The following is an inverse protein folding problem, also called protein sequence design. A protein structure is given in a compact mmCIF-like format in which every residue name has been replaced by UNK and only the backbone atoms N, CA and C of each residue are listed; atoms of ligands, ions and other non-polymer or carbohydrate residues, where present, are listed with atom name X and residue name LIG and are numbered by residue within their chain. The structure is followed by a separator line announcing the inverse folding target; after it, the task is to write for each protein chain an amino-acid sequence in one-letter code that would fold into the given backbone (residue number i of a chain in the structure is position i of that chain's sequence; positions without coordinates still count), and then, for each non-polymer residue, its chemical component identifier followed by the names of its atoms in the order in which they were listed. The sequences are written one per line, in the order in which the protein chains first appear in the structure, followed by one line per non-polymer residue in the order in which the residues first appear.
data_IF_155621979997
#
_entry.id   IF_155621979997
#
_cell.length_a   1.000
_cell.length_b   1.000
_cell.length_c   1.000
_cell.angle_alpha   90.00
_cell.angle_beta   90.00
_cell.angle_gamma   90.00
#
_symmetry.space_group_name_H-M   'P 1'
#
loop_
_entity.id
_entity.type
_entity.pdbx_description
1 polymer ?
#
# COMPACT_ATOMS: atom_id res chain seq x y z
N UNK A 1 14.63 9.15 -1.79
CA UNK A 1 14.75 8.08 -0.54
C UNK A 1 13.42 7.31 -0.54
N UNK A 2 13.42 6.34 0.46
CA UNK A 2 12.50 5.01 0.83
C UNK A 2 12.27 4.53 -0.85
N UNK A 3 12.56 4.17 -1.90
CA UNK A 3 12.20 3.69 -3.01
C UNK A 3 11.94 2.44 -2.84
N UNK A 4 10.94 1.71 -3.15
CA UNK A 4 11.27 0.70 -3.11
C UNK A 4 11.82 -0.59 -4.39
N UNK A 5 12.19 -1.24 -4.18
CA UNK A 5 13.36 -2.39 -4.75
C UNK A 5 14.56 -1.15 -5.30
N UNK A 6 14.45 0.31 -4.61
CA UNK A 6 15.53 0.93 -5.26
C UNK A 6 16.64 0.81 -5.53
N UNK A 7 17.53 -0.30 -4.81
CA UNK A 7 18.44 -0.96 -4.40
C UNK A 7 18.76 -1.94 -5.16
N UNK A 8 17.93 -2.47 -5.58
CA UNK A 8 18.31 -4.01 -6.26
C UNK A 8 17.74 -3.39 -8.16
N UNK A 9 17.03 -2.56 -8.46
CA UNK A 9 16.32 -2.10 -9.68
C UNK A 9 17.75 -1.97 -10.67
N UNK A 10 17.13 -2.59 -11.83
CA UNK A 10 17.90 -2.75 -13.26
C UNK A 10 17.85 -1.37 -13.55
N UNK A 11 16.66 -0.70 -13.57
CA UNK A 11 16.21 0.56 -14.03
C UNK A 11 15.59 0.84 -12.72
N UNK A 12 15.71 2.78 -12.98
CA UNK A 12 14.40 3.59 -12.42
C UNK A 12 13.92 4.54 -13.17
N UNK A 13 12.76 4.94 -12.98
CA UNK A 13 11.69 5.81 -13.61
C UNK A 13 11.56 7.10 -13.03
N UNK A 14 12.47 8.37 -13.21
CA UNK A 14 12.61 9.19 -12.22
C UNK A 14 11.58 10.47 -12.37
N UNK A 15 11.06 10.84 -11.85
CA UNK A 15 9.76 11.89 -12.37
C UNK A 15 11.27 13.16 -11.69
N UNK A 16 10.86 14.15 -12.41
CA UNK A 16 12.29 15.59 -12.28
C UNK A 16 11.31 16.05 -12.84
N UNK A 17 11.97 17.36 -12.57
CA UNK A 17 12.16 18.65 -13.19
C UNK A 17 12.22 19.25 -14.33
N UNK A 18 11.88 19.14 -15.53
CA UNK A 18 12.58 19.64 -16.89
C UNK A 18 12.14 20.99 -17.13
N UNK A 19 11.27 21.74 -16.79
CA UNK A 19 10.62 23.53 -16.41
C UNK A 19 10.32 23.48 -15.24
N UNK A 20 11.22 24.60 -14.56
CA UNK A 20 10.66 24.92 -12.61
C UNK A 20 9.92 25.89 -13.13
N UNK A 21 9.55 26.75 -14.48
CA UNK A 21 8.37 27.38 -14.41
C UNK A 21 6.96 26.77 -14.30
N UNK A 22 6.78 26.10 -15.01
CA UNK A 22 5.78 25.42 -14.97
C UNK A 22 5.07 24.73 -14.16
N UNK A 23 5.38 24.18 -12.87
CA UNK A 23 4.77 23.81 -11.70
C UNK A 23 4.91 22.35 -12.06
N UNK A 24 3.02 21.76 -11.99
CA UNK A 24 2.70 20.16 -12.25
C UNK A 24 3.21 20.30 -13.77
N UNK A 25 3.13 21.06 -14.77
CA UNK A 25 2.97 20.49 -16.44
C UNK A 25 5.07 20.69 -16.91
N UNK A 26 5.13 21.15 -15.59
CA UNK A 26 6.96 21.28 -15.83
C UNK A 26 7.66 19.67 -15.13
N UNK A 27 7.07 18.88 -15.20
CA UNK A 27 7.32 17.28 -14.46
C UNK A 27 7.30 16.20 -15.69
N UNK A 28 8.86 15.72 -15.86
CA UNK A 28 8.99 14.69 -16.90
C UNK A 28 9.77 12.97 -16.34
N UNK A 29 9.05 12.08 -17.02
CA UNK A 29 9.62 11.01 -16.89
C UNK A 29 10.72 10.66 -17.53
N UNK A 30 11.72 9.95 -16.48
CA UNK A 30 12.87 9.66 -17.63
C UNK A 30 13.54 8.27 -17.10
N UNK A 31 13.95 7.29 -17.85
CA UNK A 31 14.32 5.75 -17.60
C UNK A 31 15.93 6.57 -17.19
N UNK A 32 16.36 5.88 -15.88
CA UNK A 32 17.59 6.10 -15.65
C UNK A 32 18.39 4.44 -15.63
N UNK A 33 19.44 3.81 -15.97
CA UNK A 33 19.73 2.39 -15.83
C UNK A 33 20.65 2.58 -14.57
N UNK A 34 21.14 1.32 -13.90
CA UNK A 34 21.49 0.89 -13.36
C UNK A 34 23.06 1.21 -13.84
N UNK A 35 24.29 1.68 -13.10
CA UNK A 35 25.50 1.47 -14.09
C UNK A 35 25.45 2.91 -14.44
N UNK A 36 24.54 3.46 -14.84
CA UNK A 36 24.88 4.91 -15.44
C UNK A 36 25.88 5.95 -14.16
N UNK A 37 26.92 6.14 -15.26
CA UNK A 37 27.39 7.30 -13.74
C UNK A 37 26.91 8.33 -13.68
N UNK A 38 27.24 8.81 -12.29
CA UNK A 38 26.26 9.60 -11.35
C UNK A 38 25.68 8.86 -10.61
N UNK A 39 24.68 7.88 -11.21
CA UNK A 39 23.53 7.18 -10.58
C UNK A 39 24.32 6.03 -9.65
N UNK A 40 23.82 6.22 -7.94
CA UNK A 40 24.04 5.48 -6.95
C UNK A 40 22.76 5.27 -6.06
N UNK A 41 22.99 3.82 -5.26
CA UNK A 41 22.13 3.63 -4.67
C UNK A 41 22.66 2.89 -2.69
N UNK A 42 21.40 3.15 -2.07
CA UNK A 42 21.82 2.77 -0.65
C UNK A 42 20.64 1.82 -0.36
N UNK A 43 20.82 1.00 0.57
CA UNK A 43 19.96 0.12 1.04
C UNK A 43 19.56 0.38 2.57
N UNK A 44 18.51 0.91 2.39
CA UNK A 44 17.82 1.54 3.61
C UNK A 44 16.99 -0.01 4.54
N UNK A 45 17.61 0.02 5.76
CA UNK A 45 16.77 -1.15 6.93
C UNK A 45 15.09 -0.63 7.24
N UNK A 46 14.54 -1.52 7.40
CA UNK A 46 13.49 -1.33 8.04
C UNK A 46 12.56 -2.66 8.35
N UNK A 47 11.34 -2.29 9.39
CA UNK A 47 11.21 -3.04 10.33
C UNK A 47 9.74 -4.02 9.64
N UNK A 48 9.47 -4.41 8.55
CA UNK A 48 8.87 -5.40 7.92
C UNK A 48 9.23 -5.19 6.13
N UNK A 49 8.36 -6.07 5.55
CA UNK A 49 8.52 -6.51 4.00
C UNK A 49 10.17 -6.96 3.36
N UNK A 50 10.56 -7.55 4.39
CA UNK A 50 12.27 -7.91 4.45
C UNK A 50 12.42 -8.22 3.17
N UNK A 51 11.12 -9.64 2.64
CA UNK A 51 11.73 -9.93 0.59
C UNK A 51 11.75 -8.48 -0.47
N UNK A 52 11.70 -7.56 0.18
CA UNK A 52 11.86 -6.71 -0.89
C UNK A 52 12.94 -5.41 -0.21
N UNK A 53 13.58 -5.23 -0.92
CA UNK A 53 14.49 -3.99 -0.81
C UNK A 53 13.69 -2.44 -0.41
N UNK A 54 14.41 -1.66 -0.33
CA UNK A 54 13.94 0.05 0.03
C UNK A 54 14.99 0.92 -0.02
N UNK A 55 15.36 1.46 -1.22
CA UNK A 55 16.57 2.03 -1.36
C UNK A 55 16.70 3.96 -1.25
N UNK A 56 17.76 4.75 -1.17
CA UNK A 56 18.10 5.85 -1.11
C UNK A 56 18.89 6.00 -2.56
N UNK A 57 17.99 6.76 -3.70
CA UNK A 57 18.86 6.45 -4.50
C UNK A 57 19.27 8.85 -4.64
N UNK A 58 20.62 9.03 -5.33
CA UNK A 58 21.36 9.40 -5.32
C UNK A 58 21.67 9.88 -7.12
N UNK A 59 21.63 11.19 -7.62
CA UNK A 59 21.82 11.37 -8.78
C UNK A 59 22.51 12.72 -9.02
N UNK A 60 24.01 12.78 -9.59
CA UNK A 60 25.08 13.40 -9.38
C UNK A 60 25.50 13.86 -11.03
N UNK A 61 24.71 14.75 -11.46
CA UNK A 61 25.01 14.74 -13.07
C UNK A 61 25.28 13.70 -14.12
N UNK A 62 24.05 12.99 -13.67
CA UNK A 62 23.55 11.77 -14.42
C UNK A 62 22.93 11.72 -16.11
N UNK A 63 24.45 11.71 -16.98
CA UNK A 63 23.18 11.90 -18.68
C UNK A 63 22.44 10.52 -18.70
N UNK A 64 21.67 11.08 -19.85
CA UNK A 64 20.48 9.49 -20.18
C UNK A 64 20.58 10.02 -21.99
N UNK A 65 20.21 9.28 -22.72
CA UNK A 65 19.80 9.46 -24.05
C UNK A 65 18.35 10.37 -24.15
N UNK A 66 18.15 11.15 -24.85
CA UNK A 66 16.55 11.66 -24.56
C UNK A 66 15.67 10.86 -25.02
N UNK A 67 15.93 9.56 -25.35
CA UNK A 67 15.07 8.36 -26.25
C UNK A 67 14.51 7.58 -24.79
N UNK A 68 15.19 8.18 -23.49
CA UNK A 68 14.81 7.52 -22.33
C UNK A 68 13.61 8.26 -21.54
N UNK A 69 13.15 9.57 -21.98
CA UNK A 69 11.88 10.21 -21.78
C UNK A 69 10.54 9.14 -22.01
N UNK A 70 9.91 9.15 -21.17
CA UNK A 70 8.34 8.73 -21.11
C UNK A 70 7.72 8.97 -21.13
N UNK A 71 6.92 8.90 -22.46
CA UNK A 71 5.98 9.78 -22.91
C UNK A 71 6.32 10.76 -23.29
N UNK A 72 5.51 11.86 -23.05
CA UNK A 72 5.63 13.87 -23.69
C UNK A 72 6.16 14.49 -23.00
N UNK A 73 7.46 15.19 -22.83
CA UNK A 73 7.66 16.32 -21.51
C UNK A 73 6.91 17.54 -20.86
N UNK A 74 6.89 17.26 -19.82
CA UNK A 74 5.87 18.04 -19.12
C UNK A 74 4.47 17.37 -18.20
N UNK A 75 4.53 16.20 -19.01
CA UNK A 75 3.49 14.66 -18.52
C UNK A 75 3.33 13.98 -17.52
N UNK A 76 4.81 14.26 -17.36
CA UNK A 76 5.06 13.22 -16.14
C UNK A 76 3.90 12.93 -14.56
N UNK A 77 3.51 14.38 -14.14
CA UNK A 77 2.58 14.37 -13.24
C UNK A 77 1.87 13.82 -13.55
N UNK A 78 0.97 13.71 -14.42
CA UNK A 78 -0.17 13.01 -15.17
C UNK A 78 -0.16 11.46 -14.96
N UNK A 79 0.76 11.52 -15.38
CA UNK A 79 0.93 9.68 -15.82
C UNK A 79 0.96 9.07 -14.45
N UNK A 80 1.80 10.17 -13.70
CA UNK A 80 1.96 9.09 -11.78
C UNK A 80 0.59 9.18 -11.28
N UNK A 81 -0.19 10.49 -11.61
CA UNK A 81 -1.80 10.60 -10.69
C UNK A 81 -2.32 9.15 -11.64
N UNK A 82 -2.62 8.79 -12.59
CA UNK A 82 -3.24 7.83 -13.23
C UNK A 82 -2.52 6.31 -12.72
N UNK A 83 -1.48 6.23 -12.46
CA UNK A 83 -1.06 5.21 -12.11
C UNK A 83 -1.11 4.97 -10.87
N UNK A 84 -1.44 5.82 -9.99
CA UNK A 84 -1.51 6.19 -8.39
C UNK A 84 -3.04 5.45 -8.00
N UNK A 85 -4.16 5.81 -9.05
CA UNK A 85 -5.63 5.19 -8.63
C UNK A 85 -5.15 3.92 -8.88
N UNK A 86 -4.57 2.89 -9.60
CA UNK A 86 -4.42 1.39 -9.85
C UNK A 86 -3.98 1.26 -8.62
N UNK A 87 -2.45 1.80 -7.96
CA UNK A 87 -1.79 1.25 -7.11
C UNK A 87 -2.48 1.25 -5.61
N UNK A 88 -3.61 2.64 -5.20
CA UNK A 88 -4.22 2.93 -4.30
C UNK A 88 -5.04 1.50 -4.50
N UNK A 89 -5.67 1.18 -5.06
CA UNK A 89 -6.91 -0.02 -5.33
C UNK A 89 -5.98 -1.70 -5.10
N UNK A 90 -4.68 -1.29 -5.59
CA UNK A 90 -3.58 -2.98 -5.76
C UNK A 90 -3.85 -3.11 -4.05
N UNK A 91 -3.42 -2.01 -3.24
CA UNK A 91 -3.47 -1.95 -1.68
C UNK A 91 -4.20 -2.58 -1.39
N UNK A 92 -5.75 -2.05 -1.37
CA UNK A 92 -7.24 -2.76 -1.03
C UNK A 92 -7.16 -4.07 -1.29
N UNK A 93 -6.94 -4.49 -2.36
CA UNK A 93 -7.03 -5.99 -2.73
C UNK A 93 -5.82 -7.02 -2.19
N UNK A 94 -4.87 -6.07 -1.56
CA UNK A 94 -3.93 -6.88 -0.93
C UNK A 94 -4.24 -6.92 0.45
N UNK A 95 -5.08 -6.04 1.04
CA UNK A 95 -5.77 -5.91 2.02
C UNK A 95 -6.95 -6.68 2.55
N UNK A 96 -7.35 -7.03 1.34
CA UNK A 96 -8.36 -8.48 1.43
C UNK A 96 -7.69 -9.64 1.66
N UNK A 97 -6.75 -9.64 1.29
CA UNK A 97 -6.18 -11.41 0.59
C UNK A 97 -5.22 -11.33 2.22
N UNK A 98 -4.59 -10.48 2.64
CA UNK A 98 -3.98 -10.36 4.17
C UNK A 98 -4.83 -10.97 5.11
N UNK A 99 -5.81 -10.03 5.13
CA UNK A 99 -7.01 -10.20 5.88
C UNK A 99 -7.50 -11.02 5.85
N UNK A 100 -7.92 -12.06 5.69
CA UNK A 100 -8.34 -12.97 5.18
C UNK A 100 -7.80 -13.90 5.39
N UNK A 101 -6.55 -14.20 5.04
CA UNK A 101 -5.15 -15.17 5.79
C UNK A 101 -5.08 -15.43 6.98
N UNK A 102 -5.17 -14.03 7.59
CA UNK A 102 -4.87 -13.61 9.12
C UNK A 102 -5.95 -14.22 9.89
N UNK A 103 -7.30 -14.03 9.49
CA UNK A 103 -8.55 -14.51 10.27
C UNK A 103 -8.95 -15.96 10.18
N UNK A 104 -8.45 -16.47 8.86
CA UNK A 104 -8.70 -17.68 8.72
C UNK A 104 -7.51 -18.85 9.84
N UNK A 105 -6.21 -18.49 9.46
CA UNK A 105 -5.06 -18.74 10.44
C UNK A 105 -5.34 -18.74 12.27
N UNK A 106 -5.76 -17.63 12.25
CA UNK A 106 -6.16 -17.11 13.78
C UNK A 106 -7.51 -17.90 14.08
N UNK A 107 -8.66 -18.04 13.30
CA UNK A 107 -9.43 -19.29 13.81
C UNK A 107 -9.07 -20.40 13.77
N UNK A 108 -7.78 -20.95 13.11
CA UNK A 108 -7.63 -22.21 13.36
C UNK A 108 -7.09 -22.31 14.59
N UNK A 109 -6.18 -21.73 14.91
CA UNK A 109 -5.58 -21.72 16.05
C UNK A 109 -6.19 -21.07 17.23
N UNK A 110 -7.40 -20.90 17.29
CA UNK A 110 -8.15 -20.32 18.30
C UNK A 110 -8.95 -22.17 18.61
N UNK A 111 -9.03 -22.90 17.54
CA UNK A 111 -9.85 -24.34 17.66
C UNK A 111 -8.97 -25.41 18.28
N UNK A 112 -7.50 -25.15 18.06
CA UNK A 112 -6.58 -25.97 18.45
C UNK A 112 -6.02 -25.82 19.95
N UNK A 113 -5.64 -24.23 20.37
CA UNK A 113 -5.40 -23.96 21.54
C UNK A 113 -6.19 -23.85 22.62
N UNK A 114 -5.75 -24.49 23.26
CA UNK A 114 -6.48 -24.44 25.03
C UNK A 114 -6.03 -23.40 26.04
N UNK A 115 -6.92 -23.09 27.27
CA UNK A 115 -6.65 -22.39 28.57
C UNK A 115 -7.63 -22.52 28.61
N UNK A 116 -8.02 -22.41 30.23
CA UNK A 116 -8.38 -22.85 31.12
C UNK A 116 -9.71 -23.91 31.26
N UNK A 117 -9.01 -25.12 30.81
CA UNK A 117 -9.77 -26.43 30.72
C UNK A 117 -10.85 -26.13 29.44
N UNK A 118 -10.02 -25.06 28.31
CA UNK A 118 -11.25 -25.40 27.39
C UNK A 118 -10.29 -24.41 25.91
N UNK A 119 -10.84 -25.22 24.24
CA UNK A 119 -10.24 -24.08 23.31
C UNK A 119 -10.60 -23.06 23.51
N UNK A 120 -9.56 -21.99 23.17
CA UNK A 120 -10.12 -20.56 23.66
C UNK A 120 -11.11 -20.00 22.61
N UNK A 121 -11.44 -20.44 21.35
CA UNK A 121 -12.42 -20.22 20.56
C UNK A 121 -14.00 -20.53 21.70
N UNK A 122 -13.94 -20.80 22.65
CA UNK A 122 -15.22 -21.01 23.58
C UNK A 122 -15.16 -19.57 24.27
N UNK A 123 -14.38 -18.40 24.26
CA UNK A 123 -14.60 -17.41 25.23
C UNK A 123 -15.26 -16.28 24.23
N UNK A 124 -16.05 -15.95 24.79
CA UNK A 124 -16.88 -14.83 24.07
C UNK A 124 -16.63 -13.76 23.73
N UNK A 125 -15.87 -13.30 24.38
CA UNK A 125 -14.73 -12.02 23.74
C UNK A 125 -14.00 -11.76 22.97
N UNK A 126 -13.11 -13.33 22.29
CA UNK A 126 -12.72 -13.49 21.40
C UNK A 126 -13.38 -13.92 20.01
N UNK A 127 -15.01 -14.68 20.03
CA UNK A 127 -15.55 -14.81 19.10
C UNK A 127 -16.36 -13.76 18.35
N UNK A 128 -16.23 -12.61 19.47
CA UNK A 128 -17.45 -11.38 18.76
C UNK A 128 -16.12 -10.55 18.28
N UNK A 129 -14.73 -10.34 18.72
CA UNK A 129 -13.87 -9.79 18.17
C UNK A 129 -13.48 -10.24 16.89
N UNK A 130 -13.45 -11.63 16.76
CA UNK A 130 -13.73 -12.29 15.47
C UNK A 130 -15.05 -11.86 14.59
N UNK A 131 -15.55 -11.99 15.09
CA UNK A 131 -16.86 -11.98 14.06
C UNK A 131 -16.93 -10.13 13.45
N UNK A 132 -16.49 -9.39 14.21
CA UNK A 132 -16.50 -8.23 14.04
C UNK A 132 -15.58 -7.73 13.00
N UNK A 133 -14.40 -8.37 12.95
CA UNK A 133 -13.08 -8.23 12.18
C UNK A 133 -13.64 -9.07 10.90
N UNK A 134 -14.02 -9.92 10.89
CA UNK A 134 -14.71 -10.57 9.73
C UNK A 134 -15.73 -9.58 9.10
N UNK A 135 -17.09 -9.05 9.78
CA UNK A 135 -17.91 -8.39 8.85
C UNK A 135 -17.22 -6.92 8.55
N UNK A 136 -16.25 -6.40 9.28
CA UNK A 136 -15.62 -5.36 8.46
C UNK A 136 -15.13 -5.38 7.28
N UNK A 137 -14.01 -6.40 7.42
CA UNK A 137 -13.18 -7.15 5.94
C UNK A 137 -14.38 -7.43 4.77
N UNK A 138 -15.18 -8.30 5.25
CA UNK A 138 -16.00 -8.32 4.11
C UNK A 138 -17.21 -6.78 3.47
N UNK A 139 -17.34 -6.08 4.17
CA UNK A 139 -17.83 -4.57 4.34
C UNK A 139 -16.34 -4.14 3.27
N UNK A 140 -15.23 -3.75 3.57
CA UNK A 140 -14.42 -3.39 2.85
C UNK A 140 -14.01 -4.38 1.49
N UNK A 141 -14.43 -5.37 1.21
CA UNK A 141 -14.22 -5.69 0.07
C UNK A 141 -15.33 -5.63 -0.59
N UNK A 142 -16.40 -5.45 -0.52
CA UNK A 142 -17.44 -5.06 -1.29
C UNK A 142 -17.14 -3.66 -1.94
N UNK A 143 -16.75 -2.73 -1.11
CA UNK A 143 -16.78 -1.58 -1.59
C UNK A 143 -14.92 -1.33 -2.56
N UNK A 144 -14.35 -2.24 -2.10
CA UNK A 144 -12.84 -2.58 -2.76
C UNK A 144 -13.30 -3.28 -4.75
N UNK A 145 -14.25 -4.32 -4.37
CA UNK A 145 -15.05 -4.68 -5.58
C UNK A 145 -15.75 -3.39 -6.97
N UNK A 146 -17.08 -2.90 -5.96
CA UNK A 146 -17.35 -1.43 -6.68
C UNK A 146 -15.63 -0.35 -7.13
N UNK A 147 -15.19 -0.32 -6.41
CA UNK A 147 -14.27 0.44 -7.60
C UNK A 147 -13.33 -0.36 -8.23
N UNK A 148 -13.07 -1.52 -8.21
CA UNK A 148 -12.57 -2.63 -9.42
C UNK A 148 -13.67 -2.48 -10.45
N UNK A 149 -14.89 -2.32 -10.30
CA UNK A 149 -15.93 -2.99 -11.33
C UNK A 149 -15.89 -1.10 -11.95
N UNK A 150 -15.91 0.11 -11.41
CA UNK A 150 -15.65 1.41 -12.03
C UNK A 150 -14.34 1.23 -12.97
N UNK A 151 -13.67 0.66 -12.41
CA UNK A 151 -11.80 0.60 -13.32
C UNK A 151 -12.18 0.08 -14.84
N UNK A 152 -12.53 -1.54 -14.58
CA UNK A 152 -13.33 -2.56 -15.34
C UNK A 152 -14.10 -1.32 -16.47
N UNK A 153 -15.14 -0.71 -16.18
CA UNK A 153 -15.77 0.23 -16.91
C UNK A 153 -15.12 1.39 -17.77
N UNK A 154 -13.87 1.75 -17.86
CA UNK A 154 -13.35 2.33 -18.02
C UNK A 154 -13.34 3.68 -17.51
N UNK A 155 -13.52 3.85 -15.73
CA UNK A 155 -13.43 5.23 -15.24
C UNK A 155 -12.31 4.92 -14.30
N UNK A 156 -12.45 6.47 -14.03
CA UNK A 156 -10.91 6.43 -12.99
C UNK A 156 -11.64 6.90 -11.84
N UNK A 157 -11.73 5.80 -10.28
CA UNK A 157 -12.31 6.00 -9.50
C UNK A 157 -11.84 6.41 -8.57
N UNK A 158 -10.84 8.56 -8.37
CA UNK A 158 -10.29 8.70 -7.30
C UNK A 158 -10.92 9.01 -6.02
N UNK A 159 -12.00 9.07 -5.88
CA UNK A 159 -13.12 8.74 -4.82
C UNK A 159 -12.99 7.26 -3.96
N UNK A 160 -13.28 6.43 -5.01
CA UNK A 160 -13.54 4.96 -4.41
C UNK A 160 -12.29 4.59 -4.14
N UNK A 161 -11.14 4.35 -5.07
CA UNK A 161 -9.54 4.00 -4.91
C UNK A 161 -9.47 4.76 -3.84
N UNK A 162 -9.09 5.95 -3.80
CA UNK A 162 -8.76 6.54 -2.37
C UNK A 162 -9.54 6.05 -0.97
N UNK A 163 -10.56 5.75 -0.64
CA UNK A 163 -11.99 5.38 0.17
C UNK A 163 -11.01 4.06 0.57
N UNK A 164 -11.32 2.59 -0.63
CA UNK A 164 -10.54 1.90 -0.83
C UNK A 164 -9.21 1.52 0.40
N UNK A 165 -8.55 2.77 -0.29
CA UNK A 165 -6.88 2.50 0.42
C UNK A 165 -6.63 3.06 1.76
N UNK A 166 -7.85 4.11 2.09
CA UNK A 166 -7.80 4.62 3.36
C UNK A 166 -7.99 3.51 4.54
N UNK A 167 -9.42 2.92 3.80
CA UNK A 167 -10.05 2.32 5.07
C UNK A 167 -9.35 0.60 5.06
N UNK A 168 -9.17 -0.17 4.11
CA UNK A 168 -8.08 -1.54 3.96
C UNK A 168 -7.05 -0.97 4.52
N UNK A 169 -6.38 -0.57 4.35
CA UNK A 169 -5.11 -0.67 5.26
C UNK A 169 -5.02 0.03 6.96
N UNK A 170 -5.85 0.46 6.97
CA UNK A 170 -6.71 0.95 8.33
C UNK A 170 -6.73 -0.65 9.02
N UNK A 171 -7.70 -1.27 8.53
CA UNK A 171 -8.41 -2.21 8.53
C UNK A 171 -7.34 -3.55 8.83
N UNK A 172 -6.09 -3.46 7.45
CA UNK A 172 -5.18 -4.82 8.09
C UNK A 172 -4.45 -4.57 9.12
N UNK A 173 -4.33 -3.16 9.46
CA UNK A 173 -3.38 -3.30 10.87
C UNK A 173 -4.18 -3.30 11.90
N UNK A 174 -5.34 -2.86 11.95
CA UNK A 174 -6.61 -3.28 12.99
C UNK A 174 -6.62 -5.03 12.99
N UNK A 175 -6.86 -5.77 12.05
CA UNK A 175 -6.86 -7.05 11.93
C UNK A 175 -6.16 -8.08 12.90
N UNK A 176 -4.76 -7.76 12.07
CA UNK A 176 -3.31 -8.18 12.35
C UNK A 176 -2.84 -8.22 13.89
N UNK A 177 -3.19 -6.80 14.29
CA UNK A 177 -3.21 -6.62 15.87
C UNK A 177 -3.87 -7.54 16.90
N UNK A 178 -5.43 -7.15 16.64
CA UNK A 178 -6.24 -8.53 17.05
C UNK A 178 -6.14 -10.05 17.27
N UNK A 179 -5.52 -10.10 16.36
CA UNK A 179 -5.02 -11.23 15.58
C UNK A 179 -4.12 -12.03 16.08
N UNK A 180 -2.89 -11.23 16.57
CA UNK A 180 -2.03 -11.10 17.18
C UNK A 180 -2.15 -11.42 18.72
N UNK A 181 -2.76 -10.34 18.86
CA UNK A 181 -3.49 -10.76 20.39
C UNK A 181 -4.17 -11.82 20.88
N UNK A 182 -5.06 -12.74 19.71
CA UNK A 182 -5.55 -13.85 19.93
C UNK A 182 -4.45 -15.14 20.38
N UNK A 183 -3.36 -14.89 19.46
CA UNK A 183 -2.16 -15.91 19.79
C UNK A 183 -1.50 -15.73 20.77
N UNK A 184 -1.92 -15.02 21.61
CA UNK A 184 -0.89 -14.72 23.21
C UNK A 184 0.48 -14.24 23.03
N UNK A 185 1.24 -15.03 23.70
CA UNK A 185 2.70 -14.99 23.86
C UNK A 185 3.19 -15.90 22.26
N UNK A 186 2.56 -16.54 22.16
CA UNK A 186 3.24 -17.33 20.61
C UNK A 186 2.60 -15.75 19.37
N UNK A 187 2.08 -14.85 19.38
CA UNK A 187 1.94 -14.29 17.99
C UNK A 187 2.95 -13.71 18.64
N UNK A 188 4.00 -13.56 19.42
CA UNK A 188 5.07 -12.16 19.64
C UNK A 188 6.60 -13.12 19.20
N UNK A 189 6.73 -14.43 18.54
CA UNK A 189 7.59 -15.28 18.49
C UNK A 189 7.70 -15.29 16.72
N UNK A 190 8.63 -15.09 16.69
CA UNK A 190 9.25 -15.34 15.08
C UNK A 190 8.45 -16.32 13.89
N UNK A 191 8.36 -17.77 14.62
CA UNK A 191 7.89 -18.31 14.47
C UNK A 191 6.66 -18.67 13.92
N UNK A 192 5.73 -17.59 14.26
CA UNK A 192 4.19 -17.85 13.85
C UNK A 192 4.43 -16.62 12.73
N UNK A 193 3.61 -16.78 11.38
CA UNK A 193 3.27 -16.01 10.64
C UNK A 193 2.52 -14.75 11.15
N UNK A 194 1.39 -14.97 11.94
CA UNK A 194 1.07 -13.31 12.57
C UNK A 194 2.38 -12.41 12.84
N UNK A 195 2.86 -13.05 13.57
CA UNK A 195 4.42 -11.86 13.70
C UNK A 195 4.68 -10.87 12.73
N UNK A 196 5.34 -11.77 11.47
CA UNK A 196 5.17 -11.12 10.10
C UNK A 196 4.55 -10.46 9.45
N UNK A 197 3.43 -10.74 9.57
CA UNK A 197 2.03 -9.87 8.64
C UNK A 197 1.88 -8.69 9.77
N UNK A 198 2.26 -8.84 11.06
CA UNK A 198 1.88 -7.82 12.22
C UNK A 198 2.59 -6.45 11.48
N UNK A 199 4.32 -6.67 11.37
CA UNK A 199 4.97 -5.56 10.71
C UNK A 199 4.95 -5.24 9.44
N UNK A 200 4.49 -6.27 8.95
CA UNK A 200 4.47 -6.41 7.13
C UNK A 200 3.41 -5.11 7.24
N UNK A 201 2.53 -5.42 7.24
CA UNK A 201 0.83 -4.54 7.62
C UNK A 201 0.95 -3.07 7.55
N UNK A 202 1.85 -2.64 9.03
CA UNK A 202 2.16 -1.31 9.17
C UNK A 202 2.64 -0.13 8.28
N UNK A 203 3.26 -0.83 7.10
CA UNK A 203 3.66 -0.08 6.39
C UNK A 203 2.48 0.71 4.79
N UNK A 204 1.60 -0.20 5.25
CA UNK A 204 -0.21 -0.07 4.19
C UNK A 204 -0.52 1.06 4.74
N UNK A 205 -0.52 1.95 6.02
CA UNK A 205 -0.69 3.38 6.29
C UNK A 205 -0.04 3.99 5.46
N UNK A 206 1.22 3.85 5.42
CA UNK A 206 2.15 5.48 4.88
C UNK A 206 2.83 5.17 3.04
N UNK A 207 2.62 4.15 2.61
CA UNK A 207 3.36 3.69 1.12
C UNK A 207 1.69 3.82 0.09
N UNK A 208 1.81 4.93 -0.84
CA UNK A 208 1.14 4.79 -2.20
C UNK A 208 0.17 6.14 -1.53
N UNK A 209 0.52 6.76 -0.86
CA UNK A 209 -0.04 8.24 0.27
C UNK A 209 -0.38 7.56 1.44
N UNK A 210 0.15 8.53 2.52
CA UNK A 210 -0.04 8.47 3.60
C UNK A 210 -1.72 8.47 3.89
N UNK A 211 -2.05 7.86 4.89
CA UNK A 211 -3.88 7.83 5.59
C UNK A 211 -4.53 9.08 5.44
N UNK A 212 -3.25 9.90 5.99
CA UNK A 212 -4.08 11.86 6.15
C UNK A 212 -3.91 12.12 4.42
N UNK A 213 -2.67 11.66 3.93
CA UNK A 213 -2.81 12.00 2.56
C UNK A 213 -4.68 11.89 1.54
N UNK A 214 -4.57 10.79 1.70
CA UNK A 214 -6.06 9.82 1.19
C UNK A 214 -7.20 10.99 1.97
N UNK A 215 -7.26 11.40 3.03
CA UNK A 215 -8.08 12.17 4.26
C UNK A 215 -8.31 13.24 3.05
N UNK A 216 -6.96 14.14 2.88
CA UNK A 216 -6.52 15.30 2.05
C UNK A 216 -7.59 15.14 0.85
N UNK A 217 -7.33 14.05 0.24
CA UNK A 217 -7.91 13.38 -1.56
C UNK A 217 -9.01 13.58 -0.55
N UNK A 218 -9.87 13.09 -0.35
CA UNK A 218 -11.33 12.75 0.00
C UNK A 218 -11.82 13.98 0.18
N UNK A 219 -11.38 14.70 1.23
CA UNK A 219 -11.70 16.30 1.95
C UNK A 219 -12.21 17.28 1.08
N UNK A 220 -11.07 17.36 -0.51
CA UNK A 220 -11.27 17.85 -1.63
C UNK A 220 -12.63 17.98 -2.62
N UNK A 221 -12.62 15.98 -2.89
CA UNK A 221 -13.68 15.64 -3.74
C UNK A 221 -15.02 15.85 -2.73
N UNK A 222 -15.43 15.26 -1.74
CA UNK A 222 -16.60 15.38 -0.95
C UNK A 222 -17.11 16.85 -0.12
N UNK A 223 -15.70 17.57 0.22
CA UNK A 223 -16.00 18.83 0.88
C UNK A 223 -15.89 19.73 0.14
N UNK A 224 -15.01 19.77 -0.71
CA UNK A 224 -14.39 21.64 -1.97
C UNK A 224 -15.25 20.78 -3.14
N UNK A 225 -16.30 19.67 -3.53
CA UNK A 225 -16.71 19.80 -4.72
C UNK A 225 -15.84 19.55 -5.83
N UNK A 226 -14.37 19.20 -5.72
CA UNK A 226 -13.56 19.27 -6.85
C UNK A 226 -13.37 17.83 -8.05
N UNK A 227 -13.84 18.12 -8.62
CA UNK A 227 -13.45 16.77 -9.89
C UNK A 227 -12.34 16.45 -10.52
N UNK A 228 -12.02 15.61 -10.46
CA UNK A 228 -10.96 15.19 -11.26
C UNK A 228 -11.32 14.30 -12.58
N UNK A 229 -10.39 15.31 -14.01
CA UNK A 229 -11.20 14.44 -14.99
C UNK A 229 -10.10 13.99 -15.54
N UNK A 230 -10.27 12.86 -16.86
CA UNK A 230 -9.50 11.91 -17.54
C UNK A 230 -8.79 13.00 -18.10
N UNK A 231 -7.24 12.50 -17.83
CA UNK A 231 -5.88 14.16 -19.00
C UNK A 231 -6.08 12.85 -20.52
#
# INVERSE_FOLDING_TARGET
TFITNGHFCDFVVVACKTDDKAGINGISLIVVERGTPGFTSSQLKKIGLHSSDTGELAFDNVKVPVSNLVGKEGMGFFYIMESFQIERLVAGILGIGGGEQCLEETLKYMNEREAFGRQIKKFQVLRHDLVQLFTELEAGKQMTYHACWLVQNGEIPVKESSMVKLYMTELSNKIVDKCLQMFGGYGYMEDFPIARAYRDARVGTIVGGTTQIMREILSKIIIDDVRYKKV
#
